data_IF_014799647174
#
_entry.id   IF_014799647174
#
_cell.length_a   1.000
_cell.length_b   1.000
_cell.length_c   1.000
_cell.angle_alpha   90.00
_cell.angle_beta   90.00
_cell.angle_gamma   90.00
#
_symmetry.space_group_name_H-M   'P 1'
#
loop_
_entity.id
_entity.type
_entity.pdbx_description
1 polymer ?
#
# COMPACT_ATOMS: atom_id res chain seq x y z
N UNK A 1 8.47 -62.58 0.36
CA UNK A 1 10.04 -61.86 -0.44
C UNK A 1 9.56 -60.60 -1.04
N UNK A 2 8.66 -60.80 -2.12
CA UNK A 2 8.42 -59.97 -3.20
C UNK A 2 8.27 -58.79 -2.66
N UNK A 3 7.15 -58.49 -1.70
CA UNK A 3 6.61 -57.35 -0.78
C UNK A 3 8.36 -56.47 0.24
N UNK A 4 8.89 -57.07 0.23
CA UNK A 4 9.85 -56.12 1.20
C UNK A 4 11.10 -55.62 0.02
N UNK A 5 11.34 -56.20 -1.06
CA UNK A 5 11.82 -55.76 -2.29
C UNK A 5 10.98 -54.20 -2.71
N UNK A 6 9.11 -54.50 -2.76
CA UNK A 6 9.36 -52.96 -3.12
C UNK A 6 9.04 -52.08 -2.01
N UNK A 7 9.30 -52.36 -1.02
CA UNK A 7 9.95 -51.26 0.03
C UNK A 7 11.42 -50.79 -0.07
N UNK A 8 12.10 -51.67 -0.46
CA UNK A 8 13.61 -50.76 -0.58
C UNK A 8 13.70 -50.30 -1.62
N UNK A 9 13.36 -50.44 -3.19
CA UNK A 9 13.08 -49.46 -4.06
C UNK A 9 12.19 -48.22 -3.90
N UNK A 10 11.49 -48.04 -3.26
CA UNK A 10 10.80 -46.57 -2.77
C UNK A 10 11.63 -45.65 -1.84
N UNK A 11 12.54 -46.45 -1.22
CA UNK A 11 13.21 -45.79 -0.14
C UNK A 11 14.83 -45.14 -1.49
N UNK A 12 15.09 -45.83 -1.81
CA UNK A 12 16.17 -45.37 -2.62
C UNK A 12 15.71 -44.30 -3.49
N UNK A 13 14.42 -44.17 -4.56
CA UNK A 13 13.94 -43.00 -5.35
C UNK A 13 13.63 -42.34 -4.64
N UNK A 14 14.11 -41.40 -3.50
CA UNK A 14 13.88 -40.55 -2.59
C UNK A 14 15.08 -39.40 -2.89
N UNK A 15 16.02 -39.82 -3.57
CA UNK A 15 16.96 -39.32 -4.06
C UNK A 15 16.63 -38.00 -4.32
N UNK A 16 17.15 -36.70 -3.47
CA UNK A 16 17.19 -35.05 -3.13
C UNK A 16 17.18 -34.30 -4.56
N UNK A 17 16.17 -33.90 -5.12
CA UNK A 17 15.96 -33.07 -5.97
C UNK A 17 16.68 -31.44 -4.91
N UNK A 18 17.50 -31.39 -5.20
CA UNK A 18 18.48 -29.74 -5.09
C UNK A 18 17.69 -29.26 -6.09
N UNK A 19 17.28 -28.41 -6.23
CA UNK A 19 16.94 -27.18 -7.01
C UNK A 19 17.66 -26.16 -6.71
N UNK A 20 18.59 -26.29 -7.61
CA UNK A 20 19.35 -24.32 -7.40
C UNK A 20 18.97 -23.76 -7.18
N UNK A 21 19.48 -22.68 -6.21
CA UNK A 21 18.81 -21.38 -6.31
C UNK A 21 19.87 -20.08 -6.65
N UNK A 22 19.55 -19.41 -7.34
CA UNK A 22 20.16 -18.24 -7.73
C UNK A 22 20.17 -16.92 -6.66
N UNK A 23 21.15 -16.62 -5.94
CA UNK A 23 21.15 -15.14 -5.32
C UNK A 23 20.84 -14.11 -6.34
N UNK A 24 19.72 -13.49 -5.70
CA UNK A 24 19.35 -11.80 -6.20
C UNK A 24 20.13 -10.70 -5.74
N UNK A 25 20.79 -10.16 -5.57
CA UNK A 25 21.18 -9.13 -4.72
C UNK A 25 21.25 -7.82 -4.81
N UNK A 26 21.10 -6.61 -4.25
CA UNK A 26 21.96 -5.01 -5.01
C UNK A 26 21.14 -4.03 -3.87
N UNK A 27 21.26 -2.90 -4.67
CA UNK A 27 20.82 -1.74 -4.02
C UNK A 27 19.96 -1.21 -4.96
N UNK A 28 18.46 -0.53 -4.48
CA UNK A 28 18.08 0.56 -5.16
C UNK A 28 18.50 1.87 -4.98
N UNK A 29 18.60 3.14 -5.80
CA UNK A 29 19.21 4.44 -5.60
C UNK A 29 17.82 5.12 -6.35
N UNK A 30 18.55 6.76 -6.10
CA UNK A 30 17.09 7.67 -6.96
C UNK A 30 18.24 7.96 -8.18
N UNK A 31 17.89 8.02 -8.98
CA UNK A 31 18.33 8.07 -10.29
C UNK A 31 18.93 9.89 -10.16
N UNK A 32 18.22 10.87 -9.94
CA UNK A 32 18.67 12.20 -9.82
C UNK A 32 19.44 12.67 -8.74
N UNK A 33 18.99 12.20 -7.47
CA UNK A 33 19.40 12.43 -6.10
C UNK A 33 20.65 11.61 -5.28
N UNK A 34 21.03 10.42 -6.21
CA UNK A 34 22.00 9.26 -6.09
C UNK A 34 21.45 8.53 -4.79
N UNK A 35 20.25 8.93 -3.46
CA UNK A 35 20.34 8.67 -2.45
C UNK A 35 19.27 7.69 -2.49
N UNK A 36 19.62 6.11 -1.32
CA UNK A 36 18.55 4.76 -1.30
C UNK A 36 17.67 5.55 -1.09
N UNK A 37 16.51 4.46 -1.93
CA UNK A 37 15.22 4.34 -2.18
C UNK A 37 15.25 3.79 -1.01
N UNK A 38 14.80 3.46 0.14
CA UNK A 38 14.14 2.29 1.02
C UNK A 38 12.73 2.03 0.59
N UNK A 39 12.73 0.59 1.10
CA UNK A 39 11.48 -0.32 1.29
C UNK A 39 10.86 0.11 -0.42
N UNK A 40 11.51 -0.49 -1.46
CA UNK A 40 11.29 -1.22 -2.77
C UNK A 40 10.81 -2.44 -2.87
N UNK A 41 9.77 -2.43 -3.63
CA UNK A 41 9.89 -4.18 -3.94
C UNK A 41 10.99 -4.17 -5.41
N UNK A 42 11.00 -5.20 -4.96
CA UNK A 42 12.11 -5.98 -6.44
C UNK A 42 11.67 -7.42 -6.56
N UNK A 43 11.08 -7.76 -7.76
CA UNK A 43 10.50 -8.84 -8.12
C UNK A 43 10.87 -9.85 -9.37
N UNK A 44 10.69 -10.77 -9.51
CA UNK A 44 10.45 -11.16 -10.83
C UNK A 44 9.08 -11.41 -11.31
N UNK A 45 9.18 -10.52 -12.81
CA UNK A 45 7.62 -10.40 -13.13
C UNK A 45 7.17 -12.03 -13.55
N UNK A 46 5.55 -12.16 -13.04
CA UNK A 46 5.11 -13.26 -13.08
C UNK A 46 5.52 -14.47 -12.36
N UNK A 47 6.09 -14.09 -11.26
CA UNK A 47 6.45 -14.97 -10.12
C UNK A 47 6.15 -14.82 -8.78
N UNK A 48 6.73 -15.60 -7.93
CA UNK A 48 5.95 -14.89 -6.61
C UNK A 48 7.59 -14.76 -5.67
N UNK A 49 8.74 -15.04 -6.51
CA UNK A 49 10.19 -14.50 -5.99
C UNK A 49 10.18 -13.38 -6.39
N UNK A 50 10.45 -12.85 -5.15
CA UNK A 50 10.99 -11.25 -4.71
C UNK A 50 10.97 -10.95 -3.19
N UNK A 51 11.48 -9.66 -3.39
CA UNK A 51 12.13 -8.61 -1.62
C UNK A 51 11.42 -7.63 -1.58
N UNK A 52 11.55 -7.08 -0.31
CA UNK A 52 11.26 -5.59 -0.50
C UNK A 52 12.96 -5.16 0.15
N UNK A 53 13.05 -3.86 -0.46
CA UNK A 53 14.40 -3.61 0.43
C UNK A 53 14.93 -3.01 1.76
N UNK A 54 15.42 -2.77 2.07
CA UNK A 54 15.86 -2.26 3.31
C UNK A 54 15.68 -0.80 3.22
N UNK A 55 16.21 -0.24 4.85
CA UNK A 55 16.00 1.15 5.16
C UNK A 55 16.85 1.84 4.31
N UNK A 56 18.01 1.17 3.95
CA UNK A 56 19.30 1.66 3.01
C UNK A 56 19.10 1.17 1.64
N UNK A 57 18.01 0.71 0.95
CA UNK A 57 17.37 0.52 -0.13
C UNK A 57 18.59 -0.76 -0.86
N UNK A 58 19.22 -1.47 0.17
CA UNK A 58 19.44 -2.82 -0.29
C UNK A 58 18.40 -4.25 -0.36
N UNK A 59 18.61 -4.98 -1.12
CA UNK A 59 17.38 -6.29 -1.27
C UNK A 59 18.34 -7.58 -1.77
N UNK A 60 17.97 -8.45 -1.16
CA UNK A 60 18.21 -9.79 -1.29
C UNK A 60 17.42 -10.97 -1.63
N UNK A 61 17.32 -11.58 -2.48
CA UNK A 61 16.60 -12.78 -2.42
C UNK A 61 17.19 -14.22 -3.61
N UNK A 62 16.50 -15.48 -2.95
CA UNK A 62 16.42 -16.39 -3.92
C UNK A 62 15.56 -16.69 -5.04
N UNK A 63 16.16 -17.45 -6.16
CA UNK A 63 14.98 -17.76 -7.35
C UNK A 63 15.53 -19.02 -7.73
N UNK A 64 14.73 -19.81 -8.23
CA UNK A 64 15.34 -21.00 -8.62
C UNK A 64 16.06 -20.87 -10.03
N UNK A 65 17.28 -21.25 -10.41
CA UNK A 65 18.17 -21.06 -11.47
C UNK A 65 17.33 -21.95 -13.15
N UNK A 66 16.18 -22.35 -13.13
CA UNK A 66 15.61 -23.33 -13.94
C UNK A 66 14.91 -21.80 -14.53
N UNK A 67 14.54 -20.96 -13.85
CA UNK A 67 13.69 -19.48 -14.57
C UNK A 67 14.58 -19.05 -15.91
N UNK A 68 14.13 -19.03 -16.70
CA UNK A 68 14.34 -18.58 -17.83
C UNK A 68 13.24 -16.95 -18.46
N UNK A 69 14.44 -15.92 -19.20
CA UNK A 69 14.27 -14.39 -19.47
C UNK A 69 14.16 -13.84 -18.25
N UNK A 70 14.54 -14.02 -17.13
CA UNK A 70 14.48 -13.25 -15.73
C UNK A 70 14.21 -11.72 -16.13
N UNK A 71 13.24 -11.33 -15.84
CA UNK A 71 12.68 -9.56 -15.85
C UNK A 71 12.63 -9.64 -14.48
N UNK A 72 13.58 -8.63 -14.15
CA UNK A 72 12.99 -7.67 -12.17
C UNK A 72 12.23 -6.78 -13.01
N UNK A 73 11.07 -6.57 -11.86
CA UNK A 73 10.70 -5.52 -11.77
C UNK A 73 10.51 -4.45 -10.30
N UNK A 74 11.33 -3.43 -10.71
CA UNK A 74 11.36 -2.37 -9.73
C UNK A 74 10.41 -1.40 -9.42
N UNK A 75 9.59 -1.58 -8.03
CA UNK A 75 8.51 -0.98 -7.82
C UNK A 75 9.09 -0.42 -6.47
N UNK A 76 8.32 1.07 -6.92
CA UNK A 76 8.17 2.11 -5.06
C UNK A 76 7.08 3.14 -5.68
N UNK A 77 6.48 3.69 -5.10
CA UNK A 77 5.77 4.97 -4.64
C UNK A 77 6.68 6.33 -5.36
N UNK A 78 6.02 7.44 -5.87
CA UNK A 78 6.78 8.35 -6.72
C UNK A 78 7.72 8.20 -7.43
N UNK A 79 7.70 6.69 -8.04
CA UNK A 79 8.90 6.32 -8.86
C UNK A 79 8.00 5.79 -10.20
N UNK A 80 8.89 5.93 -11.39
CA UNK A 80 8.36 4.63 -12.19
C UNK A 80 8.89 3.41 -12.19
N UNK A 81 7.68 2.81 -12.79
CA UNK A 81 8.12 1.52 -12.27
C UNK A 81 9.03 1.34 -13.70
N UNK A 82 9.92 0.30 -12.97
CA UNK A 82 11.46 0.06 -13.98
C UNK A 82 11.67 -1.40 -14.22
N UNK A 83 12.15 -2.16 -15.58
CA UNK A 83 12.01 -3.62 -15.63
C UNK A 83 13.59 -3.24 -16.02
N UNK A 84 14.13 -4.82 -15.45
CA UNK A 84 15.81 -4.89 -15.77
C UNK A 84 15.24 -6.65 -16.58
N UNK A 85 16.12 -6.53 -17.59
CA UNK A 85 16.42 -8.25 -18.08
C UNK A 85 17.67 -8.76 -17.42
N UNK A 86 17.70 -9.58 -16.71
CA UNK A 86 18.63 -10.34 -16.53
C UNK A 86 19.11 -11.11 -17.14
N UNK A 87 20.24 -10.90 -18.34
CA UNK A 87 20.31 -11.78 -19.21
C UNK A 87 21.39 -12.95 -18.31
N UNK A 88 22.10 -14.22 -18.61
CA UNK A 88 22.47 -15.26 -18.20
C UNK A 88 23.87 -15.14 -17.91
N UNK A 89 24.18 -14.10 -18.42
CA UNK A 89 25.68 -14.04 -18.44
C UNK A 89 26.25 -13.20 -16.95
N UNK A 90 25.22 -12.55 -16.32
CA UNK A 90 25.82 -11.76 -14.86
C UNK A 90 26.10 -13.12 -14.38
N UNK A 91 27.09 -13.64 -13.61
CA UNK A 91 27.00 -14.47 -12.65
C UNK A 91 27.44 -13.26 -11.39
N UNK A 92 26.69 -13.51 -10.21
CA UNK A 92 27.21 -12.89 -9.21
C UNK A 92 26.87 -11.57 -8.79
N UNK A 93 26.58 -10.82 -9.88
CA UNK A 93 26.35 -9.69 -9.48
C UNK A 93 25.65 -8.49 -8.82
N UNK A 94 25.92 -7.70 -8.17
CA UNK A 94 25.16 -6.93 -7.31
C UNK A 94 24.88 -6.00 -8.44
N UNK A 95 23.53 -5.58 -8.10
CA UNK A 95 22.62 -5.00 -8.70
C UNK A 95 23.00 -3.53 -8.36
N UNK A 96 22.88 -2.68 -8.81
CA UNK A 96 22.95 -1.24 -8.51
C UNK A 96 21.75 -0.51 -9.96
N UNK A 97 20.58 -0.47 -9.03
CA UNK A 97 19.38 -0.34 -10.02
C UNK A 97 18.95 1.25 -8.80
N UNK A 98 18.73 2.57 -10.38
CA UNK A 98 18.62 3.86 -10.13
C UNK A 98 17.15 3.90 -10.82
N UNK A 99 16.11 4.53 -9.83
CA UNK A 99 14.95 4.21 -10.48
C UNK A 99 14.84 6.18 -10.94
N UNK A 100 14.09 5.90 -11.85
CA UNK A 100 13.81 7.29 -11.80
C UNK A 100 12.43 7.95 -11.44
N UNK A 101 12.49 9.49 -10.72
CA UNK A 101 11.41 9.95 -9.86
C UNK A 101 9.74 10.11 -11.21
N UNK A 102 8.99 9.45 -10.68
CA UNK A 102 7.83 10.04 -11.24
C UNK A 102 7.46 11.50 -11.57
N UNK A 103 7.42 12.15 -12.30
CA UNK A 103 7.02 13.43 -12.69
C UNK A 103 5.19 13.58 -12.38
N UNK A 104 5.02 13.35 -11.54
CA UNK A 104 3.45 13.34 -11.18
C UNK A 104 3.30 14.35 -11.48
N UNK A 105 3.52 15.49 -10.69
CA UNK A 105 3.67 16.87 -10.85
C UNK A 105 3.15 17.06 -12.27
N UNK A 106 4.51 17.31 -13.44
CA UNK A 106 4.18 17.67 -14.65
C UNK A 106 2.87 16.82 -15.76
N UNK A 107 3.23 15.74 -14.81
CA UNK A 107 1.73 14.79 -15.71
C UNK A 107 -0.09 15.67 -15.11
N UNK A 108 -0.13 15.75 -14.07
CA UNK A 108 -0.74 16.72 -12.97
C UNK A 108 -1.25 18.52 -13.82
N UNK A 109 -0.09 18.50 -14.27
CA UNK A 109 0.23 19.99 -14.74
C UNK A 109 -0.25 20.14 -16.43
N UNK A 110 -0.13 19.27 -16.92
CA UNK A 110 -0.53 19.08 -18.53
C UNK A 110 -1.73 18.86 -18.49
N UNK A 111 -2.66 17.28 -17.63
CA UNK A 111 -4.14 17.16 -17.23
C UNK A 111 -4.79 18.46 -17.07
N UNK A 112 -3.78 19.47 -16.02
CA UNK A 112 -4.55 20.24 -15.76
C UNK A 112 -4.66 21.88 -16.73
N UNK A 113 -3.65 22.16 -17.43
CA UNK A 113 -3.73 22.74 -18.86
C UNK A 113 -4.56 22.80 -19.91
N UNK A 114 -4.48 21.46 -20.16
CA UNK A 114 -5.66 20.54 -21.02
C UNK A 114 -7.50 20.67 -20.29
N UNK A 115 -7.31 20.56 -19.27
CA UNK A 115 -8.55 21.17 -18.53
C UNK A 115 -8.94 22.75 -18.10
N UNK A 116 -8.09 23.23 -18.37
CA UNK A 116 -7.97 24.69 -18.30
C UNK A 116 -8.72 25.84 -19.47
N UNK A 117 -9.39 24.68 -20.58
CA UNK A 117 -10.43 25.48 -21.45
C UNK A 117 -11.64 25.89 -20.92
N UNK A 118 -11.78 24.64 -20.09
CA UNK A 118 -13.20 24.52 -19.86
C UNK A 118 -13.79 25.25 -18.48
N UNK A 119 -14.25 26.44 -18.60
CA UNK A 119 -14.68 27.55 -18.08
C UNK A 119 -15.51 27.36 -17.15
N UNK A 120 -15.54 27.20 -15.60
CA UNK A 120 -16.44 27.17 -14.68
C UNK A 120 -17.07 26.43 -13.88
N UNK A 121 -16.69 26.65 -12.40
CA UNK A 121 -17.13 25.30 -11.60
C UNK A 121 -16.16 24.60 -10.98
N UNK A 122 -16.02 23.60 -12.16
CA UNK A 122 -15.38 22.33 -12.67
C UNK A 122 -13.75 22.13 -12.04
N UNK A 123 -13.16 23.03 -12.69
CA UNK A 123 -11.82 23.41 -12.54
C UNK A 123 -11.40 23.73 -10.53
N UNK A 124 -12.31 24.25 -10.31
CA UNK A 124 -12.09 24.36 -8.43
C UNK A 124 -12.47 23.04 -7.74
N UNK A 125 -13.03 22.03 -8.33
CA UNK A 125 -13.62 20.76 -7.97
C UNK A 125 -12.84 19.86 -8.34
N UNK A 126 -11.81 19.96 -9.60
CA UNK A 126 -10.84 18.87 -9.76
C UNK A 126 -9.52 19.31 -9.40
N UNK A 127 -9.22 20.80 -9.17
CA UNK A 127 -8.12 21.45 -8.54
C UNK A 127 -8.27 20.42 -7.16
N UNK A 128 -9.72 20.99 -6.53
CA UNK A 128 -9.34 20.07 -4.95
C UNK A 128 -9.35 18.61 -5.01
N UNK A 129 -9.92 17.57 -6.14
CA UNK A 129 -10.11 16.03 -6.29
C UNK A 129 -8.30 15.95 -6.64
N UNK A 130 -7.74 16.91 -7.63
CA UNK A 130 -6.38 16.43 -7.36
C UNK A 130 -5.25 16.44 -6.09
N UNK A 131 -5.74 17.44 -5.83
CA UNK A 131 -4.84 17.91 -4.42
C UNK A 131 -5.38 17.01 -3.14
N UNK A 132 -6.69 16.15 -3.62
CA UNK A 132 -6.76 14.96 -2.59
C UNK A 132 -6.37 13.76 -2.93
N UNK A 133 -6.18 13.21 -4.31
CA UNK A 133 -5.52 12.14 -4.49
C UNK A 133 -3.88 12.02 -4.00
N UNK A 134 -3.14 13.19 -3.80
CA UNK A 134 -1.42 13.81 -3.68
C UNK A 134 -1.30 13.25 -2.25
N UNK A 135 -1.99 13.45 -1.00
CA UNK A 135 -1.45 13.01 -0.16
C UNK A 135 -2.27 12.21 0.95
N UNK A 136 -1.87 11.23 1.40
CA UNK A 136 -3.00 9.86 1.90
C UNK A 136 -3.35 10.85 3.61
N UNK A 137 -3.44 11.89 3.51
CA UNK A 137 -3.39 12.89 4.85
C UNK A 137 -4.53 14.50 4.27
N UNK A 138 -5.76 14.49 4.38
CA UNK A 138 -6.07 15.86 4.30
C UNK A 138 -6.15 16.62 5.81
N UNK A 139 -5.05 17.52 5.81
CA UNK A 139 -5.56 18.51 6.92
C UNK A 139 -6.67 19.88 6.41
N UNK A 140 -7.52 20.01 7.20
CA UNK A 140 -8.90 20.72 7.19
C UNK A 140 -8.44 22.18 7.29
N UNK A 141 -7.74 22.40 6.58
CA UNK A 141 -6.82 23.87 6.91
C UNK A 141 -5.15 24.22 6.72
N UNK A 142 -4.82 24.94 7.53
CA UNK A 142 -3.36 24.89 7.66
C UNK A 142 -2.75 24.13 8.72
N UNK A 143 -1.72 22.91 7.40
CA UNK A 143 -1.10 22.22 8.77
C UNK A 143 -0.58 22.40 9.47
N UNK A 144 -0.26 23.52 10.06
CA UNK A 144 0.51 23.84 11.54
C UNK A 144 -1.02 24.20 12.86
N UNK A 145 -2.36 24.61 12.56
CA UNK A 145 -3.08 24.69 13.22
C UNK A 145 -4.57 23.66 12.89
N UNK A 146 -4.27 22.79 11.74
CA UNK A 146 -5.35 21.79 11.74
C UNK A 146 -5.37 20.77 13.29
N UNK A 147 -7.12 21.00 13.34
CA UNK A 147 -7.83 19.92 14.46
C UNK A 147 -8.32 18.46 13.99
N UNK A 148 -8.33 18.71 12.33
CA UNK A 148 -9.20 17.65 12.43
C UNK A 148 -8.86 17.28 10.49
N UNK A 149 -8.25 15.96 10.63
CA UNK A 149 -7.83 15.49 8.73
C UNK A 149 -8.81 14.41 8.30
N UNK A 150 -8.94 14.54 7.01
CA UNK A 150 -9.64 13.96 6.10
C UNK A 150 -8.59 12.86 5.55
N UNK A 151 -8.38 11.52 6.43
CA UNK A 151 -7.00 10.79 5.86
C UNK A 151 -7.41 9.41 5.77
N UNK A 152 -8.15 8.68 6.13
CA UNK A 152 -7.91 7.15 6.90
C UNK A 152 -9.44 6.33 6.44
N UNK A 153 -10.33 6.99 5.82
CA UNK A 153 -11.67 6.45 5.87
C UNK A 153 -11.77 6.31 4.74
N UNK A 154 -11.51 5.62 4.18
CA UNK A 154 -11.70 4.94 2.46
C UNK A 154 -12.67 5.63 1.68
N UNK A 155 -12.06 7.23 1.59
CA UNK A 155 -12.91 7.84 0.73
C UNK A 155 -13.01 7.82 -0.94
N UNK A 156 -13.39 6.74 -1.00
CA UNK A 156 -13.02 6.22 -2.45
C UNK A 156 -14.89 5.60 -3.05
N UNK A 157 -15.48 5.79 -4.08
CA UNK A 157 -16.21 5.81 -4.66
C UNK A 157 -15.78 4.32 -4.63
N UNK A 158 -16.47 3.13 -4.12
CA UNK A 158 -16.34 1.77 -3.97
C UNK A 158 -17.63 1.19 -4.82
N UNK A 159 -17.60 -0.06 -5.56
CA UNK A 159 -18.22 -0.59 -5.99
C UNK A 159 -18.70 -1.89 -5.96
N UNK A 160 -19.87 -2.18 -4.89
CA UNK A 160 -20.32 -3.69 -4.19
C UNK A 160 -21.60 -4.26 -5.35
N UNK A 161 -20.99 -5.04 -5.37
CA UNK A 161 -22.54 -6.06 -5.97
C UNK A 161 -24.22 -5.47 -5.33
N UNK A 162 -24.03 -5.54 -3.84
CA UNK A 162 -25.03 -5.33 -2.63
C UNK A 162 -25.29 -3.74 -3.56
N UNK A 163 -24.30 -2.86 -3.01
CA UNK A 163 -24.35 -1.51 -2.56
C UNK A 163 -24.98 -0.49 -3.80
N UNK A 164 -24.25 -1.11 -4.96
CA UNK A 164 -23.72 -0.58 -6.45
C UNK A 164 -23.01 0.45 -6.14
N UNK A 165 -22.35 1.52 -6.81
CA UNK A 165 -21.75 2.61 -6.30
C UNK A 165 -21.84 3.08 -4.98
N UNK A 166 -21.03 2.98 -4.21
CA UNK A 166 -21.16 3.64 -2.99
C UNK A 166 -19.75 4.86 -2.60
N UNK A 167 -20.15 6.17 -2.00
CA UNK A 167 -19.98 7.45 -1.84
C UNK A 167 -19.18 7.30 -0.41
N UNK A 168 -18.32 7.39 0.20
CA UNK A 168 -18.31 7.53 1.44
C UNK A 168 -17.15 8.75 1.64
N UNK A 169 -17.32 9.56 2.66
CA UNK A 169 -17.04 10.87 3.19
C UNK A 169 -16.32 10.44 4.60
N UNK A 170 -14.82 10.87 5.46
CA UNK A 170 -14.75 10.38 6.72
C UNK A 170 -13.56 11.53 7.26
N UNK A 171 -14.12 12.17 8.67
CA UNK A 171 -13.33 13.24 9.28
C UNK A 171 -12.47 12.07 10.46
N UNK A 172 -11.22 12.53 10.72
CA UNK A 172 -10.38 12.02 12.07
C UNK A 172 -10.12 13.42 12.72
N UNK A 173 -10.00 13.06 14.28
CA UNK A 173 -9.67 14.38 14.64
C UNK A 173 -8.14 14.34 15.12
N UNK A 174 -7.21 14.94 15.36
CA UNK A 174 -5.59 14.83 15.32
C UNK A 174 -5.11 15.38 17.15
N UNK A 175 -3.87 15.21 17.26
CA UNK A 175 -3.35 15.74 18.80
C UNK A 175 -3.67 17.36 18.86
N UNK A 176 -3.85 18.08 17.94
CA UNK A 176 -3.92 19.32 18.11
C UNK A 176 -5.18 19.85 18.46
N UNK A 177 -6.25 18.97 18.30
CA UNK A 177 -7.22 19.49 19.01
C UNK A 177 -7.48 18.73 20.76
N UNK A 178 -7.08 17.68 21.11
CA UNK A 178 -6.10 17.38 22.02
C UNK A 178 -5.50 15.87 22.03
N UNK A 179 -4.38 15.93 22.74
CA UNK A 179 -3.39 14.99 22.68
C UNK A 179 -3.64 14.05 22.94
N UNK A 180 -4.83 13.33 23.68
CA UNK A 180 -5.63 12.40 24.70
C UNK A 180 -7.15 12.26 24.15
N UNK A 181 -7.79 12.55 23.35
CA UNK A 181 -9.05 12.72 22.88
C UNK A 181 -8.93 12.85 21.34
N UNK A 182 -9.61 11.87 20.44
CA UNK A 182 -9.75 11.26 19.53
C UNK A 182 -10.82 11.34 19.31
N UNK A 183 -11.21 11.80 17.78
CA UNK A 183 -12.66 11.69 17.33
C UNK A 183 -12.63 11.28 15.95
N UNK A 184 -13.35 10.54 14.99
CA UNK A 184 -13.38 9.44 13.80
C UNK A 184 -14.44 9.73 13.60
N UNK A 185 -14.82 9.62 12.31
CA UNK A 185 -15.99 9.38 11.52
C UNK A 185 -16.45 8.99 10.03
N UNK A 186 -17.42 8.47 9.77
CA UNK A 186 -17.37 8.33 8.49
C UNK A 186 -19.17 8.54 8.03
N UNK A 187 -19.59 9.14 6.87
CA UNK A 187 -20.75 8.99 6.07
C UNK A 187 -20.49 8.28 4.95
N UNK A 188 -21.46 7.48 4.48
CA UNK A 188 -21.58 6.90 3.37
C UNK A 188 -22.62 6.47 2.71
N UNK A 189 -22.93 6.59 1.18
CA UNK A 189 -24.12 5.94 0.58
C UNK A 189 -24.14 5.50 -0.33
N UNK A 190 -25.08 4.39 -0.12
CA UNK A 190 -24.78 3.33 -1.68
C UNK A 190 -25.93 3.66 -2.60
N UNK A 191 -25.69 3.62 -3.74
CA UNK A 191 -27.20 4.13 -4.89
C UNK A 191 -27.46 2.87 -5.19
N UNK A 192 -27.01 1.47 -5.12
CA UNK A 192 -27.96 0.52 -5.41
C UNK A 192 -28.77 -0.35 -4.60
N UNK A 193 -28.65 0.27 -3.31
CA UNK A 193 -29.61 -0.06 -2.03
C UNK A 193 -30.19 0.83 -1.27
N UNK A 194 -29.97 2.17 -1.82
CA UNK A 194 -30.22 3.65 -1.00
C UNK A 194 -30.09 4.29 -0.14
N UNK A 195 -29.65 3.26 0.80
CA UNK A 195 -29.48 3.52 2.31
C UNK A 195 -27.90 4.04 2.70
N UNK A 196 -28.11 4.98 3.64
CA UNK A 196 -27.32 5.68 4.27
C UNK A 196 -26.84 4.85 5.38
N UNK A 197 -25.15 4.45 5.46
CA UNK A 197 -24.30 3.63 6.00
C UNK A 197 -23.59 5.05 7.00
N UNK A 198 -22.93 4.81 8.43
CA UNK A 198 -22.13 5.54 9.11
C UNK A 198 -21.10 4.63 10.47
N UNK A 199 -20.09 5.57 10.61
CA UNK A 199 -19.58 5.21 11.81
C UNK A 199 -18.92 6.28 12.70
N UNK A 200 -19.32 6.39 13.61
CA UNK A 200 -18.88 7.39 15.06
C UNK A 200 -17.90 6.26 15.42
N UNK A 201 -16.54 6.98 15.99
CA UNK A 201 -15.78 6.70 17.21
C UNK A 201 -14.90 7.73 18.15
N UNK A 202 -14.98 7.51 18.97
CA UNK A 202 -14.38 8.20 20.22
C UNK A 202 -13.31 7.19 21.01
N UNK A 203 -11.58 7.64 21.21
CA UNK A 203 -10.88 7.34 21.24
C UNK A 203 -10.04 8.39 22.49
N UNK A 204 -10.36 8.04 23.33
CA UNK A 204 -9.36 8.55 24.89
C UNK A 204 -8.55 7.57 25.21
N UNK A 205 -7.10 8.07 25.24
CA UNK A 205 -5.80 7.87 25.48
C UNK A 205 -5.46 8.44 26.88
N UNK A 206 -4.80 7.63 27.71
CA UNK A 206 -4.31 7.98 28.73
C UNK A 206 -2.98 8.18 28.38
N UNK A 207 -1.96 8.28 27.59
CA UNK A 207 -0.74 8.61 26.79
C UNK A 207 -1.30 9.58 25.97
N UNK A 208 -0.74 11.02 26.34
CA UNK A 208 -0.24 12.17 25.29
C UNK A 208 0.04 11.64 23.92
N UNK A 209 -0.79 11.76 22.46
CA UNK A 209 -0.27 11.37 21.12
C UNK A 209 0.33 12.72 20.97
N UNK A 210 1.34 12.13 20.00
CA UNK A 210 1.86 13.19 19.12
C UNK A 210 0.98 13.95 17.66
N UNK A 211 0.53 12.90 17.36
CA UNK A 211 -0.53 13.34 16.40
C UNK A 211 -2.00 12.25 15.97
N UNK A 212 -1.88 11.06 16.32
CA UNK A 212 -2.79 10.43 16.37
C UNK A 212 -3.19 8.88 17.14
N UNK A 213 -4.14 8.89 17.64
CA UNK A 213 -4.49 7.41 18.32
C UNK A 213 -4.09 6.61 17.53
N UNK A 214 -3.56 5.74 16.91
CA UNK A 214 -2.68 4.55 16.43
C UNK A 214 -1.47 4.56 16.64
N UNK A 215 -0.66 5.66 17.72
CA UNK A 215 0.43 5.59 17.83
C UNK A 215 0.85 4.74 19.03
N UNK A 216 2.09 4.22 18.77
CA UNK A 216 2.08 3.16 20.07
C UNK A 216 2.74 4.32 21.34
N UNK A 217 2.41 3.90 22.86
CA UNK A 217 2.04 3.00 23.46
C UNK A 217 0.26 2.59 23.23
N UNK A 218 -0.16 1.90 22.74
CA UNK A 218 -1.73 2.09 22.45
C UNK A 218 -2.34 2.17 24.22
N UNK A 219 -2.32 2.54 25.24
CA UNK A 219 -3.03 2.70 26.34
C UNK A 219 -4.42 3.28 25.89
N UNK A 220 -5.56 2.97 25.34
CA UNK A 220 -6.60 3.63 25.03
C UNK A 220 -7.84 3.02 25.99
N UNK A 221 -9.00 4.09 25.88
CA UNK A 221 -10.67 3.42 25.70
C UNK A 221 -10.69 3.81 24.39
N UNK A 222 -11.70 2.72 23.49
CA UNK A 222 -12.49 3.02 22.72
C UNK A 222 -14.23 3.12 22.29
N UNK A 223 -14.39 3.55 22.10
CA UNK A 223 -16.09 3.38 22.04
C UNK A 223 -16.76 4.04 20.45
N UNK A 224 -16.85 2.85 19.95
CA UNK A 224 -17.10 2.86 18.48
C UNK A 224 -18.81 2.64 18.10
N UNK A 225 -19.85 3.60 17.65
CA UNK A 225 -21.44 2.89 17.00
C UNK A 225 -21.04 3.52 15.60
N UNK A 226 -21.59 1.89 14.88
CA UNK A 226 -21.29 1.77 13.57
C UNK A 226 -23.06 1.20 13.00
N UNK A 227 -23.10 1.74 11.43
CA UNK A 227 -24.12 1.27 11.47
C UNK A 227 -23.48 0.73 9.62
N UNK A 228 -23.07 0.08 9.42
CA UNK A 228 -22.59 -0.38 8.10
C UNK A 228 -22.50 -2.04 7.30
N UNK A 229 -22.24 -2.42 6.32
CA UNK A 229 -22.47 -3.46 5.76
C UNK A 229 -21.08 -4.05 5.22
N UNK A 230 -20.35 -4.97 5.69
CA UNK A 230 -18.86 -5.63 5.23
C UNK A 230 -19.12 -6.44 3.91
N UNK A 231 -18.59 -7.38 3.29
CA UNK A 231 -18.75 -7.93 2.29
C UNK A 231 -18.52 -9.58 2.62
N UNK A 232 -19.50 -10.79 2.33
CA UNK A 232 -18.60 -11.73 3.05
C UNK A 232 -17.27 -12.15 2.98
N UNK A 233 -16.42 -12.57 3.91
CA UNK A 233 -15.10 -12.93 3.71
C UNK A 233 -14.03 -11.41 4.34
N UNK A 234 -14.67 -10.03 4.50
CA UNK A 234 -14.20 -8.78 4.49
C UNK A 234 -13.79 -9.02 6.31
N UNK A 235 -12.94 -9.17 7.09
CA UNK A 235 -12.94 -9.20 8.43
C UNK A 235 -13.22 -7.61 8.48
N UNK A 236 -14.37 -7.39 9.67
CA UNK A 236 -14.77 -6.09 10.55
C UNK A 236 -12.74 -5.93 11.02
N UNK A 237 -12.61 -4.33 10.69
CA UNK A 237 -11.12 -4.07 11.35
C UNK A 237 -10.67 -4.24 12.85
N UNK A 238 -11.88 -3.87 13.42
CA UNK A 238 -11.82 -4.59 15.43
C UNK A 238 -12.35 -5.93 15.75
N UNK A 239 -12.59 -6.94 14.33
CA UNK A 239 -12.59 -8.46 14.95
C UNK A 239 -11.59 -8.83 15.59
N UNK A 240 -11.82 -9.52 16.56
CA UNK A 240 -10.83 -10.33 16.89
C UNK A 240 -9.66 -11.34 16.11
N UNK A 241 -8.54 -11.48 16.22
CA UNK A 241 -8.37 -12.46 15.62
C UNK A 241 -7.68 -13.50 16.36
N UNK A 242 -9.28 -14.06 16.23
CA UNK A 242 -9.36 -15.50 16.70
C UNK A 242 -9.51 -16.35 15.54
#
# INVERSE_FOLDING_TARGET
MRKLLLFTFIFISCSFIYGQEKLYKGRVLDAKYHTPVAYTAVYIQNTRYGTVANNIGEFSFTAPDSLNNVQLVIARTEYKLQYLDVDNQLNDEFFLIALIPDDFEQKLKAIQDSISGITGGFNSFIIKATNFVKDDWIPLGNSVSNKFDFGRIQTFPTFNPIEGLRLRAGFASNSRLNPNLFIKGYGAYGFGDQKFKYRGELTYSFDKKAYHDQEYPKNNVNLIYENDIYSPGEMHPRSPNN
#
